data_IF_930551601001
#
_entry.id   IF_930551601001
#
_cell.length_a   1.000
_cell.length_b   1.000
_cell.length_c   1.000
_cell.angle_alpha   90.00
_cell.angle_beta   90.00
_cell.angle_gamma   90.00
#
_symmetry.space_group_name_H-M   'P 1'
#
loop_
_entity.id
_entity.type
_entity.pdbx_description
1 polymer ?
#
# COMPACT_ATOMS: atom_id res chain seq x y z
N UNK A 1 29.17 -47.97 -37.52
CA UNK A 1 29.93 -47.12 -35.97
C UNK A 1 28.85 -46.49 -35.65
N UNK A 2 28.85 -46.54 -33.89
CA UNK A 2 28.11 -45.61 -33.29
C UNK A 2 27.67 -44.37 -33.40
N UNK A 3 26.31 -44.03 -32.62
CA UNK A 3 25.91 -42.55 -32.35
C UNK A 3 25.42 -43.03 -30.87
N UNK A 4 26.01 -41.65 -30.13
CA UNK A 4 25.75 -42.22 -28.92
C UNK A 4 24.67 -41.57 -28.03
N UNK A 5 23.82 -42.19 -27.09
CA UNK A 5 22.70 -41.57 -26.10
C UNK A 5 23.35 -41.16 -24.83
N UNK A 6 22.95 -40.59 -24.13
CA UNK A 6 22.98 -39.87 -23.13
C UNK A 6 21.45 -39.32 -23.00
N UNK A 7 20.79 -40.25 -22.14
CA UNK A 7 19.49 -39.65 -21.19
C UNK A 7 19.62 -39.67 -19.58
N UNK A 8 18.70 -38.76 -19.19
CA UNK A 8 18.60 -39.57 -17.60
C UNK A 8 18.74 -38.25 -17.33
N UNK A 9 17.68 -37.85 -15.92
CA UNK A 9 15.94 -38.15 -15.73
C UNK A 9 15.25 -37.30 -15.08
N UNK A 10 14.07 -37.42 -14.92
CA UNK A 10 12.98 -36.94 -14.03
C UNK A 10 13.60 -37.26 -12.63
N UNK A 11 13.17 -36.23 -11.65
CA UNK A 11 12.74 -37.07 -10.14
C UNK A 11 11.42 -36.48 -10.09
N UNK A 12 10.68 -37.22 -9.82
CA UNK A 12 9.65 -37.47 -9.26
C UNK A 12 9.86 -37.45 -7.84
N UNK A 13 9.42 -36.69 -6.77
CA UNK A 13 8.94 -37.33 -5.18
C UNK A 13 7.76 -37.27 -5.04
N UNK A 14 7.01 -38.49 -4.77
CA UNK A 14 5.96 -38.80 -4.44
C UNK A 14 5.98 -38.98 -2.67
N UNK A 15 4.53 -39.23 -2.22
CA UNK A 15 4.39 -39.34 -0.66
C UNK A 15 3.65 -38.52 -0.41
N UNK A 16 2.58 -38.68 0.43
CA UNK A 16 1.03 -39.98 0.49
C UNK A 16 0.02 -38.99 1.30
N UNK A 17 -1.32 -39.55 0.21
CA UNK A 17 -2.28 -39.18 1.04
C UNK A 17 -2.88 -39.83 0.17
N UNK A 18 -4.38 -40.85 -0.15
CA UNK A 18 -5.05 -41.54 -0.59
C UNK A 18 -6.43 -41.34 -1.28
N UNK A 19 -7.07 -41.27 -2.53
CA UNK A 19 -8.34 -40.94 -2.46
C UNK A 19 -8.54 -40.66 -3.62
N UNK A 20 -8.73 -40.89 -4.75
CA UNK A 20 -9.70 -41.92 -5.40
C UNK A 20 -10.48 -40.88 -6.39
N UNK A 21 -10.95 -41.37 -7.79
CA UNK A 21 -12.01 -40.84 -8.66
C UNK A 21 -12.38 -39.27 -8.89
N UNK A 22 -12.57 -39.45 -9.92
CA UNK A 22 -13.42 -38.82 -11.13
C UNK A 22 -13.44 -37.49 -11.83
N UNK A 23 -13.21 -37.86 -13.80
CA UNK A 23 -14.17 -36.86 -14.48
C UNK A 23 -12.92 -35.91 -14.68
N UNK A 24 -12.86 -36.53 -16.26
CA UNK A 24 -12.14 -35.59 -17.04
C UNK A 24 -13.31 -34.50 -17.83
N UNK A 25 -12.92 -32.98 -16.92
CA UNK A 25 -13.44 -31.79 -17.15
C UNK A 25 -12.77 -31.06 -18.14
N UNK A 26 -13.30 -30.36 -19.19
CA UNK A 26 -12.54 -29.31 -20.16
C UNK A 26 -11.66 -28.03 -19.93
N UNK A 27 -10.67 -28.00 -20.30
CA UNK A 27 -9.92 -26.66 -19.46
C UNK A 27 -11.16 -25.37 -19.89
N UNK A 28 -11.21 -24.82 -18.15
CA UNK A 28 -12.23 -23.70 -18.41
C UNK A 28 -11.55 -22.63 -18.89
N UNK A 29 -12.24 -21.40 -19.79
CA UNK A 29 -11.84 -20.26 -19.91
C UNK A 29 -11.23 -19.58 -18.77
N UNK A 30 -9.91 -18.94 -18.68
CA UNK A 30 -9.39 -18.17 -17.72
C UNK A 30 -10.94 -16.83 -17.60
N UNK A 31 -11.86 -16.65 -17.31
CA UNK A 31 -12.14 -15.93 -16.98
C UNK A 31 -11.12 -13.98 -16.80
N UNK A 32 -10.84 -13.84 -18.00
CA UNK A 32 -10.15 -12.36 -17.81
C UNK A 32 -10.79 -11.45 -16.87
N UNK A 33 -10.43 -11.04 -15.06
CA UNK A 33 -11.20 -10.01 -14.37
C UNK A 33 -11.25 -8.81 -15.33
N UNK A 34 -12.36 -8.23 -15.15
CA UNK A 34 -12.47 -6.35 -15.25
C UNK A 34 -11.50 -5.92 -14.78
N UNK A 35 -10.38 -5.28 -15.75
CA UNK A 35 -9.29 -4.36 -15.07
C UNK A 35 -10.43 -3.36 -14.59
N UNK A 36 -10.23 -2.48 -13.14
CA UNK A 36 -10.89 -1.72 -12.96
C UNK A 36 -10.73 -0.43 -13.87
N UNK A 37 -10.99 0.05 -14.70
CA UNK A 37 -10.59 1.48 -15.25
C UNK A 37 -10.45 2.52 -14.15
N UNK A 38 -9.49 2.63 -13.66
CA UNK A 38 -8.85 3.73 -12.63
C UNK A 38 -9.41 4.91 -13.70
N UNK A 39 -10.27 5.38 -13.28
CA UNK A 39 -10.52 6.94 -13.42
C UNK A 39 -9.21 7.92 -13.12
N UNK A 40 -8.46 7.68 -13.48
CA UNK A 40 -7.21 8.57 -13.08
C UNK A 40 -8.08 9.87 -12.97
N UNK A 41 -7.25 10.06 -11.77
CA UNK A 41 -8.09 11.84 -11.17
C UNK A 41 -6.74 12.69 -11.79
N UNK A 42 -7.76 14.05 -12.45
CA UNK A 42 -6.70 14.46 -12.44
C UNK A 42 -5.30 14.85 -11.95
N UNK A 43 -4.42 14.83 -12.71
CA UNK A 43 -2.83 15.37 -11.98
C UNK A 43 -2.60 16.54 -12.16
N UNK A 44 -2.67 17.46 -10.57
CA UNK A 44 -2.05 18.19 -10.33
C UNK A 44 -0.30 18.84 -10.17
N UNK A 45 -0.06 19.22 -11.09
CA UNK A 45 1.58 19.68 -10.95
C UNK A 45 1.46 21.04 -9.72
N UNK A 46 2.76 20.14 -9.04
CA UNK A 46 3.76 21.07 -7.42
C UNK A 46 4.50 21.00 -7.55
N UNK A 47 5.58 22.03 -6.49
CA UNK A 47 6.65 21.84 -6.12
C UNK A 47 6.90 20.20 -5.21
N UNK A 48 8.34 19.63 -5.42
CA UNK A 48 8.89 18.72 -4.80
C UNK A 48 8.69 18.75 -3.09
N UNK A 49 8.63 19.77 -2.40
CA UNK A 49 7.88 19.87 -1.09
C UNK A 49 6.79 19.85 -1.11
N UNK A 50 6.07 20.15 -1.53
CA UNK A 50 4.13 19.71 -1.92
C UNK A 50 4.14 18.24 -1.45
N UNK A 51 5.10 17.87 -2.64
CA UNK A 51 5.12 16.44 -3.01
C UNK A 51 5.07 15.55 -1.69
N UNK A 52 6.35 15.94 -1.26
CA UNK A 52 7.16 15.03 -0.41
C UNK A 52 6.15 15.56 0.77
N UNK A 53 5.90 16.20 0.88
CA UNK A 53 4.41 16.95 2.35
C UNK A 53 3.31 15.91 2.17
N UNK A 54 2.78 15.81 1.07
CA UNK A 54 1.44 15.08 0.81
C UNK A 54 1.86 13.52 1.19
N UNK A 55 2.75 13.32 0.26
CA UNK A 55 3.19 11.42 0.82
C UNK A 55 3.11 11.69 2.50
N UNK A 56 4.26 12.46 3.07
CA UNK A 56 4.46 12.24 4.59
C UNK A 56 3.16 12.03 5.46
N UNK A 57 2.24 13.46 4.97
CA UNK A 57 0.55 13.43 5.12
C UNK A 57 0.14 12.05 5.25
N UNK A 58 0.30 11.40 4.40
CA UNK A 58 -0.85 10.46 3.86
C UNK A 58 0.11 9.05 4.26
N UNK A 59 0.88 9.22 4.60
CA UNK A 59 1.83 8.09 5.40
C UNK A 59 1.45 8.41 7.35
N UNK A 60 1.43 9.62 7.59
CA UNK A 60 1.21 9.50 9.10
C UNK A 60 -0.56 9.31 9.45
N UNK A 61 -1.15 9.99 8.54
CA UNK A 61 -2.78 9.95 8.81
C UNK A 61 -2.81 8.51 8.38
N UNK A 62 -2.60 7.99 7.76
CA UNK A 62 -3.09 6.28 7.52
C UNK A 62 -2.50 5.53 8.94
N UNK A 63 -1.30 5.94 9.29
CA UNK A 63 -1.15 4.86 10.55
C UNK A 63 -1.75 5.69 11.62
N UNK A 64 -2.21 6.50 11.61
CA UNK A 64 -3.05 7.14 12.58
C UNK A 64 -4.28 6.66 13.21
N UNK A 65 -4.91 6.29 11.50
CA UNK A 65 -6.45 6.09 11.33
C UNK A 65 -6.02 4.70 12.08
N UNK A 66 -5.44 4.08 11.33
CA UNK A 66 -4.93 2.56 11.86
C UNK A 66 -4.61 2.36 13.33
N UNK A 67 -4.00 3.12 13.85
CA UNK A 67 -3.22 3.22 15.40
C UNK A 67 -4.71 2.65 15.89
N UNK A 68 -5.79 3.77 15.65
CA UNK A 68 -7.20 3.79 16.63
C UNK A 68 -7.73 2.24 17.16
N UNK A 69 -7.36 1.34 15.57
CA UNK A 69 -7.66 0.09 16.00
C UNK A 69 -7.02 -0.97 16.85
N UNK A 70 -5.39 -0.15 17.28
CA UNK A 70 -4.82 -1.15 17.85
C UNK A 70 -5.03 -0.56 19.33
N UNK A 71 -4.80 1.11 19.59
CA UNK A 71 -4.92 1.27 20.87
C UNK A 71 -6.10 1.17 21.43
N UNK A 72 -7.66 1.41 20.93
CA UNK A 72 -8.53 1.48 21.42
C UNK A 72 -8.64 2.98 22.02
N UNK A 73 -8.52 2.67 23.76
CA UNK A 73 -9.08 3.56 24.53
C UNK A 73 -7.39 3.74 25.01
N UNK A 74 -6.41 3.69 24.72
CA UNK A 74 -4.97 4.41 24.81
C UNK A 74 -5.13 5.53 23.96
N UNK A 75 -5.79 5.99 23.02
CA UNK A 75 -5.47 6.71 21.99
C UNK A 75 -5.46 8.35 22.36
N UNK A 76 -4.40 9.15 21.97
CA UNK A 76 -4.42 10.20 22.67
C UNK A 76 -5.96 11.22 22.22
N UNK A 77 -6.10 12.24 23.14
CA UNK A 77 -7.85 12.53 22.85
C UNK A 77 -7.61 13.42 21.78
N UNK A 78 -6.57 14.40 20.98
CA UNK A 78 -5.95 15.37 20.12
C UNK A 78 -6.57 14.56 18.78
N UNK A 79 -6.68 13.43 19.09
CA UNK A 79 -6.70 11.96 17.77
C UNK A 79 -8.24 11.60 17.63
N UNK A 80 -8.69 11.68 18.82
CA UNK A 80 -10.32 11.37 18.84
C UNK A 80 -10.96 11.66 17.46
N UNK A 81 -10.57 12.80 17.28
CA UNK A 81 -11.47 13.31 16.21
C UNK A 81 -10.99 12.75 14.49
N UNK A 82 -10.13 12.01 14.61
CA UNK A 82 -9.74 11.34 13.53
C UNK A 82 -10.59 10.29 12.31
N UNK A 83 -10.97 10.99 11.79
CA UNK A 83 -12.06 10.10 11.03
C UNK A 83 -11.16 9.56 9.59
N UNK A 84 -12.16 8.33 8.75
CA UNK A 84 -11.65 7.81 7.59
C UNK A 84 -11.27 9.13 6.39
N UNK A 85 -12.04 10.01 6.55
CA UNK A 85 -12.27 11.21 5.21
C UNK A 85 -10.75 12.26 5.54
N UNK A 86 -10.00 12.38 6.91
CA UNK A 86 -9.19 12.59 7.31
C UNK A 86 -7.58 11.81 6.43
N UNK A 87 -8.02 10.47 6.35
CA UNK A 87 -7.07 9.26 5.70
C UNK A 87 -7.28 9.67 4.33
N UNK A 88 -8.42 9.33 3.70
CA UNK A 88 -8.32 9.40 2.18
C UNK A 88 -8.21 10.82 1.72
N UNK A 89 -8.43 11.95 2.46
CA UNK A 89 -8.10 13.25 1.29
C UNK A 89 -6.60 13.25 1.45
N UNK A 90 -5.99 12.93 2.14
CA UNK A 90 -3.96 12.77 2.04
C UNK A 90 -3.89 11.44 0.87
N UNK A 91 -4.48 10.42 1.07
CA UNK A 91 -4.34 9.40 0.06
C UNK A 91 -5.03 9.85 -0.59
N UNK A 92 -5.81 10.50 -1.60
CA UNK A 92 -6.09 11.06 -2.96
C UNK A 92 -5.23 12.18 -2.78
N UNK A 93 -4.48 13.34 -2.34
CA UNK A 93 -3.87 14.53 -2.81
C UNK A 93 -2.72 13.91 -2.93
N UNK A 94 -1.95 12.91 -2.16
CA UNK A 94 -0.97 12.42 -2.62
C UNK A 94 -0.72 12.01 -4.13
N UNK A 95 -1.63 11.05 -4.25
CA UNK A 95 -2.09 10.53 -5.71
C UNK A 95 -1.93 11.50 -6.77
N UNK A 96 -2.84 12.91 -6.56
CA UNK A 96 -3.09 13.95 -7.39
C UNK A 96 -2.03 14.25 -7.89
N UNK A 97 -0.88 14.58 -6.64
CA UNK A 97 0.05 15.36 -7.47
C UNK A 97 1.40 15.01 -8.00
N UNK A 98 2.00 15.74 -8.62
CA UNK A 98 2.94 15.59 -9.77
C UNK A 98 4.23 16.48 -9.36
N UNK A 99 5.30 16.46 -9.92
CA UNK A 99 5.84 17.47 -9.93
C UNK A 99 6.87 16.48 -10.98
N UNK A 100 7.74 17.65 -11.81
CA UNK A 100 8.95 17.45 -12.84
C UNK A 100 10.07 17.65 -11.81
N UNK A 101 10.36 17.79 -11.18
CA UNK A 101 11.49 17.86 -9.92
C UNK A 101 12.26 16.54 -9.10
N UNK A 102 11.37 15.19 -9.52
CA UNK A 102 11.30 14.12 -9.55
C UNK A 102 11.06 13.16 -10.16
N UNK A 103 12.28 12.24 -10.08
CA UNK A 103 12.51 11.03 -11.34
C UNK A 103 11.35 10.19 -10.13
N UNK A 104 10.59 9.20 -11.15
CA UNK A 104 10.26 8.11 -10.97
C UNK A 104 10.54 7.19 -9.78
N UNK A 105 11.89 6.97 -9.71
CA UNK A 105 12.61 6.30 -8.68
C UNK A 105 12.61 6.98 -7.49
N UNK A 106 12.60 8.71 -7.30
CA UNK A 106 12.71 9.27 -6.01
C UNK A 106 11.06 9.47 -5.74
N UNK A 107 10.20 9.49 -6.22
CA UNK A 107 9.09 9.26 -6.01
C UNK A 107 8.56 7.71 -5.11
N UNK A 108 9.10 6.65 -5.74
CA UNK A 108 8.85 4.96 -5.82
C UNK A 108 9.25 5.23 -4.11
N UNK A 109 11.10 5.84 -4.02
CA UNK A 109 11.42 5.98 -2.68
C UNK A 109 10.77 6.79 -1.56
N UNK A 110 10.03 7.83 -2.23
CA UNK A 110 9.09 8.19 -1.14
C UNK A 110 8.00 7.72 -0.68
N UNK A 111 7.33 7.31 -1.50
CA UNK A 111 5.91 5.93 -1.71
C UNK A 111 6.58 5.26 -0.58
N UNK A 112 8.12 4.64 -0.96
CA UNK A 112 7.77 3.46 0.36
C UNK A 112 8.20 3.79 1.97
N UNK A 113 9.35 5.00 2.26
CA UNK A 113 9.68 5.72 2.98
C UNK A 113 8.46 6.22 4.10
N UNK A 114 7.92 7.02 3.13
CA UNK A 114 6.47 7.44 3.80
C UNK A 114 5.60 6.50 4.38
N UNK A 115 5.71 5.20 4.17
CA UNK A 115 5.19 4.27 4.93
C UNK A 115 5.21 4.21 6.38
N UNK A 116 4.36 4.46 7.47
CA UNK A 116 4.42 4.10 8.75
C UNK A 116 3.58 3.19 9.12
N UNK A 117 3.89 3.02 10.52
CA UNK A 117 3.11 1.51 11.89
C UNK A 117 3.39 2.38 13.04
N UNK A 118 2.35 3.01 13.63
CA UNK A 118 2.53 3.59 14.70
C UNK A 118 1.19 2.73 15.89
N UNK A 119 2.05 1.77 16.03
CA UNK A 119 1.37 0.27 17.14
C UNK A 119 1.47 0.32 18.22
N UNK A 120 2.37 1.33 19.18
CA UNK A 120 2.01 1.31 20.48
C UNK A 120 1.58 3.45 20.63
N UNK A 121 1.27 3.21 22.40
CA UNK A 121 0.93 4.54 22.32
C UNK A 121 2.22 5.85 22.37
N UNK A 122 3.48 5.14 22.94
CA UNK A 122 4.72 6.21 22.17
C UNK A 122 4.41 6.78 20.97
N UNK A 123 4.69 5.76 20.07
CA UNK A 123 5.16 6.09 18.27
C UNK A 123 3.92 6.73 18.66
N UNK A 124 2.80 6.90 18.98
CA UNK A 124 1.86 7.77 18.66
C UNK A 124 2.17 8.89 19.29
N UNK A 125 2.47 8.90 20.30
CA UNK A 125 2.60 10.12 21.03
C UNK A 125 4.23 11.38 20.21
N UNK A 126 5.15 10.41 20.15
CA UNK A 126 6.03 11.20 19.38
C UNK A 126 5.66 11.69 17.82
N UNK A 127 4.68 11.08 17.17
CA UNK A 127 4.41 11.51 15.95
C UNK A 127 3.08 12.69 15.66
N UNK A 128 2.60 12.82 17.35
CA UNK A 128 1.36 13.45 17.82
C UNK A 128 1.71 15.06 17.24
N UNK A 129 2.59 15.78 17.11
CA UNK A 129 2.86 17.09 16.35
C UNK A 129 2.94 17.09 15.10
N UNK A 130 3.08 16.10 14.41
CA UNK A 130 3.29 16.07 12.85
C UNK A 130 1.83 15.83 12.90
N UNK A 131 1.49 14.79 13.06
CA UNK A 131 -0.26 14.10 12.68
C UNK A 131 -1.06 15.66 12.93
N UNK A 132 -0.90 16.39 13.94
CA UNK A 132 -1.32 17.93 13.96
C UNK A 132 -1.38 18.57 12.70
N UNK A 133 -0.01 18.78 12.32
CA UNK A 133 0.66 19.61 11.44
C UNK A 133 -0.87 19.38 10.75
N UNK A 134 -0.26 17.88 9.93
CA UNK A 134 -1.07 17.43 8.25
C UNK A 134 -2.85 17.78 8.62
N UNK A 135 -3.25 17.54 10.01
CA UNK A 135 -4.64 17.87 10.11
C UNK A 135 -5.09 19.66 9.76
N UNK A 136 -4.16 20.26 10.45
CA UNK A 136 -4.07 21.73 10.22
C UNK A 136 -3.62 22.34 8.54
N UNK A 137 -2.74 21.58 7.89
CA UNK A 137 -2.34 21.92 6.88
C UNK A 137 -3.95 21.54 5.80
N UNK A 138 -4.60 20.20 5.76
CA UNK A 138 -5.66 19.56 5.34
C UNK A 138 -7.07 20.76 5.72
N UNK A 139 -6.78 21.18 6.73
CA UNK A 139 -8.32 22.74 6.93
C UNK A 139 -7.70 23.88 6.05
N UNK A 140 -6.91 23.93 6.18
CA UNK A 140 -6.12 25.60 5.35
C UNK A 140 -6.44 25.21 3.94
N UNK A 141 -6.49 24.21 3.46
CA UNK A 141 -6.62 23.66 1.72
C UNK A 141 -7.78 22.79 1.47
#
# INVERSE_FOLDING_TARGET
MKQGFVAVALLVLAGCGAGADDTATAPEAAAAAPAAGESAAPRIAASRAEVEQAWKCRGLMSAAFAARTVLADDMPGELEQLDSGNAMYWTERASQLETSEMTDDELDLLVATSTRVLATRQAVDAALPEIVACLDAQRAG
#
